data_IF_304878456263
#
_entry.id   IF_304878456263
#
_cell.length_a   1.000
_cell.length_b   1.000
_cell.length_c   1.000
_cell.angle_alpha   90.00
_cell.angle_beta   90.00
_cell.angle_gamma   90.00
#
_symmetry.space_group_name_H-M   'P 1'
#
loop_
_entity.id
_entity.type
_entity.pdbx_description
1 polymer ?
#
# COMPACT_ATOMS: atom_id res chain seq x y z
N UNK A 1 -19.27 -4.51 104.72
CA UNK A 1 -18.59 -4.47 104.10
C UNK A 1 -18.34 -2.82 103.03
N UNK A 2 -17.39 -2.27 103.43
CA UNK A 2 -17.22 -1.03 103.09
C UNK A 2 -17.15 -0.50 101.48
N UNK A 3 -18.18 -0.28 101.24
CA UNK A 3 -18.20 0.19 99.89
C UNK A 3 -17.15 0.90 99.36
N UNK A 4 -16.23 1.72 99.95
CA UNK A 4 -14.92 2.42 99.70
C UNK A 4 -13.70 1.69 99.10
N UNK A 5 -13.97 0.15 99.62
CA UNK A 5 -13.11 -0.30 98.75
C UNK A 5 -13.06 -1.18 97.60
N UNK A 6 -14.42 -1.41 97.36
CA UNK A 6 -15.18 -1.95 96.45
C UNK A 6 -14.82 -1.02 95.25
N UNK A 7 -14.96 0.13 95.20
CA UNK A 7 -14.75 1.21 94.52
C UNK A 7 -13.11 1.68 93.68
N UNK A 8 -12.31 1.56 95.16
CA UNK A 8 -10.62 1.77 95.05
C UNK A 8 -10.13 0.84 94.15
N UNK A 9 -10.77 -0.92 94.33
CA UNK A 9 -10.07 -1.71 94.13
C UNK A 9 -10.65 -1.93 92.68
N UNK A 10 -11.95 -1.47 92.30
CA UNK A 10 -12.39 -1.19 90.84
C UNK A 10 -11.94 -0.47 89.77
N UNK A 11 -11.48 0.94 90.32
CA UNK A 11 -10.85 1.87 89.56
C UNK A 11 -9.09 1.17 88.98
N UNK A 12 -8.56 0.67 89.97
CA UNK A 12 -7.18 0.43 89.80
C UNK A 12 -7.56 -0.98 88.77
N UNK A 13 -8.24 -2.14 88.67
CA UNK A 13 -8.36 -2.97 87.72
C UNK A 13 -9.05 -2.46 86.41
N UNK A 14 -9.22 -1.41 86.35
CA UNK A 14 -9.92 -0.77 85.56
C UNK A 14 -8.90 0.59 84.46
N UNK A 15 -8.05 0.94 85.20
CA UNK A 15 -6.64 1.59 84.87
C UNK A 15 -5.59 0.57 84.56
N UNK A 16 -5.47 -0.88 85.11
CA UNK A 16 -5.04 -1.61 84.58
C UNK A 16 -4.74 -2.14 83.12
N UNK A 17 -6.03 -2.92 82.98
CA UNK A 17 -6.92 -3.26 81.79
C UNK A 17 -7.04 -2.31 80.95
N UNK A 18 -6.80 -0.82 81.35
CA UNK A 18 -6.91 0.12 80.08
C UNK A 18 -5.59 0.26 79.39
N UNK A 19 -4.37 0.28 80.11
CA UNK A 19 -2.97 0.14 80.15
C UNK A 19 -2.63 -0.81 79.78
N UNK A 20 -3.17 -2.39 80.00
CA UNK A 20 -2.50 -3.47 79.13
C UNK A 20 -3.32 -3.44 77.63
N UNK A 21 -4.68 -2.92 77.86
CA UNK A 21 -5.28 -3.28 76.25
C UNK A 21 -4.49 -2.23 75.44
N UNK A 22 -3.90 -1.28 76.18
CA UNK A 22 -3.27 -0.14 74.94
C UNK A 22 -1.54 -0.37 74.84
N UNK A 23 -1.17 -1.46 75.76
CA UNK A 23 -0.08 -1.90 75.49
C UNK A 23 -0.01 -3.32 74.33
N UNK A 24 -1.29 -3.76 74.12
CA UNK A 24 -1.59 -4.70 73.38
C UNK A 24 -2.16 -5.02 72.02
N UNK A 25 -2.51 -3.39 71.78
CA UNK A 25 -2.99 -3.51 70.33
C UNK A 25 -1.58 -1.89 69.91
N UNK A 26 -0.94 -2.62 69.36
CA UNK A 26 0.51 -1.52 68.75
C UNK A 26 -0.35 -0.75 67.61
N UNK A 27 -1.31 -1.37 66.83
CA UNK A 27 -1.90 -0.69 65.87
C UNK A 27 -3.21 0.28 65.81
N UNK A 28 -3.37 1.01 67.09
CA UNK A 28 -4.42 1.31 67.46
C UNK A 28 -4.01 3.11 67.34
N UNK A 29 -2.87 3.26 67.41
CA UNK A 29 -2.20 4.78 67.50
C UNK A 29 -1.83 4.85 66.16
N UNK A 30 -1.63 4.27 65.19
CA UNK A 30 -1.85 4.56 63.60
C UNK A 30 -2.66 6.24 63.40
N UNK A 31 -1.73 7.27 63.52
CA UNK A 31 -2.31 8.59 63.05
C UNK A 31 -3.02 8.21 61.17
N UNK A 32 -4.20 8.56 61.46
CA UNK A 32 -5.00 9.09 59.53
C UNK A 32 -4.30 9.35 58.82
N UNK A 33 -3.14 10.04 59.16
CA UNK A 33 -2.76 10.94 57.94
C UNK A 33 -1.82 10.62 56.85
N UNK A 34 -1.69 9.50 57.36
CA UNK A 34 -0.65 9.26 56.15
C UNK A 34 -1.10 8.19 55.05
N UNK A 35 -1.98 7.97 54.95
CA UNK A 35 -3.02 7.50 54.05
C UNK A 35 -4.19 8.47 53.18
N UNK A 36 -3.31 9.29 52.98
CA UNK A 36 -4.60 10.29 51.96
C UNK A 36 -3.82 9.84 50.08
N UNK A 37 -4.36 9.26 49.79
CA UNK A 37 -3.93 9.25 47.96
C UNK A 37 -3.26 10.59 47.58
N UNK A 38 -1.98 10.40 47.40
CA UNK A 38 -1.03 11.57 46.70
C UNK A 38 -2.22 12.04 45.30
N UNK A 39 -2.43 13.36 45.47
CA UNK A 39 -3.43 13.56 44.03
C UNK A 39 -2.23 12.95 43.47
N UNK A 40 -2.69 12.29 41.68
CA UNK A 40 -1.82 12.38 40.73
C UNK A 40 -1.26 13.99 40.08
N UNK A 41 0.14 13.88 39.53
CA UNK A 41 0.44 15.01 38.33
C UNK A 41 -0.09 15.45 37.57
N UNK A 42 -0.76 16.52 36.76
CA UNK A 42 -1.23 16.62 35.82
C UNK A 42 -0.27 16.21 34.72
N UNK A 43 -0.94 15.93 33.69
CA UNK A 43 -0.38 15.40 32.48
C UNK A 43 -1.23 16.40 31.39
N UNK A 44 -0.75 16.94 30.36
CA UNK A 44 -1.04 17.83 29.35
C UNK A 44 -0.75 17.48 28.08
N UNK A 45 -1.10 17.18 26.88
CA UNK A 45 -0.68 17.97 25.46
C UNK A 45 -0.09 18.86 25.31
N UNK A 46 1.21 19.21 25.39
CA UNK A 46 1.52 20.37 24.76
C UNK A 46 2.12 20.93 23.55
N UNK A 47 2.35 19.54 22.45
CA UNK A 47 2.30 20.18 21.19
C UNK A 47 1.88 19.05 20.88
N UNK A 48 1.42 18.77 19.06
CA UNK A 48 0.85 17.49 18.35
C UNK A 48 1.02 18.00 16.64
N UNK A 49 2.08 16.95 16.26
CA UNK A 49 1.94 17.14 15.56
C UNK A 49 1.78 15.83 14.12
N UNK A 50 1.62 16.09 12.94
CA UNK A 50 1.25 14.75 11.66
C UNK A 50 2.13 14.98 10.41
N UNK A 51 2.30 13.63 10.02
CA UNK A 51 3.21 13.06 8.75
C UNK A 51 2.46 12.19 8.42
N UNK A 52 3.18 12.07 7.08
CA UNK A 52 2.55 10.92 5.86
C UNK A 52 3.53 10.00 5.82
N UNK A 53 3.08 8.67 6.33
CA UNK A 53 3.51 7.30 6.06
C UNK A 53 3.09 6.95 4.18
N UNK A 54 3.35 5.57 4.23
CA UNK A 54 2.70 4.85 2.44
C UNK A 54 1.62 5.01 2.38
N UNK A 55 1.02 5.53 1.21
CA UNK A 55 0.85 6.05 0.00
C UNK A 55 0.44 5.24 -0.91
N UNK A 56 -0.82 4.54 -0.81
CA UNK A 56 -1.20 3.84 -2.07
C UNK A 56 -2.15 4.67 -3.07
N UNK A 57 -2.88 3.69 -3.95
CA UNK A 57 -3.66 4.49 -4.79
C UNK A 57 -4.94 5.36 -3.92
N UNK A 58 -5.75 4.25 -3.18
CA UNK A 58 -6.82 4.07 -2.08
C UNK A 58 -6.56 4.06 -0.77
N UNK A 59 -5.35 4.32 0.15
CA UNK A 59 -5.37 4.54 0.99
C UNK A 59 -3.83 5.70 1.40
N UNK A 60 -4.05 6.45 2.41
CA UNK A 60 -3.08 7.28 3.07
C UNK A 60 -2.86 6.87 4.69
N UNK A 61 -1.94 6.74 4.84
CA UNK A 61 -0.93 5.86 6.37
C UNK A 61 -0.69 8.04 6.94
N UNK A 62 -1.31 7.99 7.76
CA UNK A 62 -1.22 9.76 8.79
C UNK A 62 -0.80 9.23 10.13
N UNK A 63 0.67 9.59 10.04
CA UNK A 63 1.42 9.39 11.26
C UNK A 63 1.41 10.74 12.51
N UNK A 64 0.26 9.89 13.25
CA UNK A 64 0.61 10.81 14.10
C UNK A 64 1.34 10.93 15.87
N UNK A 65 1.65 12.44 15.87
CA UNK A 65 2.45 12.57 17.67
C UNK A 65 1.72 13.35 18.15
N UNK A 66 1.95 13.27 19.77
CA UNK A 66 1.22 13.66 20.44
C UNK A 66 2.57 13.96 21.79
N UNK A 67 3.47 15.00 22.45
CA UNK A 67 4.19 15.20 23.01
C UNK A 67 2.99 15.39 24.27
N UNK A 68 3.67 14.61 25.57
CA UNK A 68 2.98 14.85 26.61
C UNK A 68 3.37 15.56 27.73
N UNK A 69 3.20 16.66 28.48
CA UNK A 69 4.28 16.75 29.85
C UNK A 69 3.77 16.69 31.13
N UNK A 70 4.68 16.29 31.82
CA UNK A 70 3.95 15.75 33.39
C UNK A 70 4.23 16.31 34.24
N UNK A 71 4.03 16.65 35.13
CA UNK A 71 4.74 17.45 36.54
C UNK A 71 4.21 16.91 37.60
N UNK A 72 4.93 17.19 38.82
CA UNK A 72 4.85 16.71 40.40
C UNK A 72 4.54 15.08 40.34
N UNK A 73 3.17 14.61 41.07
CA UNK A 73 3.77 12.86 41.53
C UNK A 73 3.08 12.17 40.28
N UNK A 74 3.43 10.78 40.53
CA UNK A 74 3.49 10.14 39.54
C UNK A 74 2.03 9.60 38.92
N UNK A 75 1.96 9.76 37.71
CA UNK A 75 0.69 9.58 36.81
C UNK A 75 0.41 8.23 36.26
N UNK A 76 -0.47 7.42 36.82
CA UNK A 76 0.15 5.63 36.47
C UNK A 76 -1.01 5.81 35.50
N UNK A 77 -0.87 4.67 34.97
CA UNK A 77 -1.65 4.03 33.47
C UNK A 77 -2.27 5.30 32.45
N UNK A 78 -1.19 5.75 31.77
CA UNK A 78 -1.64 6.84 30.95
C UNK A 78 -1.77 5.84 29.46
N UNK A 79 -2.94 6.31 29.05
CA UNK A 79 -3.10 6.22 27.21
C UNK A 79 -3.36 7.47 26.66
N UNK A 80 -3.11 7.26 25.27
CA UNK A 80 -3.90 8.07 24.26
C UNK A 80 -4.49 7.40 23.32
N UNK A 81 -5.79 7.56 22.83
CA UNK A 81 -6.60 7.24 22.06
C UNK A 81 -6.90 8.40 21.18
N UNK A 82 -5.55 7.55 19.65
CA UNK A 82 -6.11 8.67 18.25
C UNK A 82 -7.44 8.09 17.64
N UNK A 83 -7.74 9.09 16.79
CA UNK A 83 -9.21 8.87 15.73
C UNK A 83 -8.88 9.56 14.67
N UNK A 84 -9.40 9.23 13.62
CA UNK A 84 -9.57 9.79 12.19
C UNK A 84 -10.99 9.98 12.14
N UNK A 85 -11.80 10.83 11.86
CA UNK A 85 -13.21 11.03 11.62
C UNK A 85 -12.79 11.63 9.99
N UNK A 86 -13.73 11.33 9.07
CA UNK A 86 -14.16 11.86 7.89
C UNK A 86 -14.19 12.97 8.29
N UNK A 87 -13.89 14.94 7.64
CA UNK A 87 -14.40 16.16 8.08
C UNK A 87 -15.91 15.71 7.32
N UNK A 88 -15.74 15.53 6.32
CA UNK A 88 -17.51 15.75 5.73
C UNK A 88 -18.96 14.87 6.26
N UNK A 89 -18.36 13.51 6.10
CA UNK A 89 -19.69 12.87 6.74
C UNK A 89 -19.50 12.37 8.67
N UNK A 90 -18.14 12.95 9.06
CA UNK A 90 -18.21 12.73 10.03
C UNK A 90 -18.08 11.45 10.75
N UNK A 91 -18.10 10.63 9.89
CA UNK A 91 -18.04 9.24 9.99
C UNK A 91 -16.50 8.34 10.67
N UNK A 92 -15.96 7.66 11.61
CA UNK A 92 -15.39 7.54 12.42
C UNK A 92 -14.79 6.30 11.58
N UNK A 93 -13.02 6.62 10.72
CA UNK A 93 -12.40 6.01 9.82
C UNK A 93 -11.22 5.01 10.06
N UNK A 94 -10.61 5.21 11.73
CA UNK A 94 -9.69 4.74 11.95
C UNK A 94 -9.76 5.32 12.93
N UNK A 95 -9.05 4.42 14.37
CA UNK A 95 -8.77 4.47 15.30
C UNK A 95 -7.75 3.74 16.27
N UNK A 96 -6.94 3.79 17.24
CA UNK A 96 -5.72 3.31 18.01
C UNK A 96 -5.54 3.91 18.89
N UNK A 97 -5.35 2.87 19.90
CA UNK A 97 -4.89 3.14 21.74
C UNK A 97 -3.16 3.03 21.40
N UNK A 98 -2.65 3.54 22.51
CA UNK A 98 -1.64 3.22 22.78
C UNK A 98 -1.20 3.62 24.28
N UNK A 99 -0.82 2.87 24.46
CA UNK A 99 0.14 2.81 25.98
C UNK A 99 1.14 3.83 26.27
N UNK A 100 0.93 4.99 27.13
CA UNK A 100 2.19 5.20 27.30
C UNK A 100 2.79 4.57 28.73
N UNK A 101 1.97 4.20 29.82
CA UNK A 101 2.27 3.91 30.95
C UNK A 101 2.41 4.65 31.91
N UNK A 102 3.18 4.42 33.26
CA UNK A 102 3.31 5.42 33.88
C UNK A 102 3.96 6.45 33.83
N UNK A 103 4.10 7.64 33.64
CA UNK A 103 4.70 8.77 33.86
C UNK A 103 5.19 9.49 35.47
N UNK A 104 6.57 8.97 35.74
CA UNK A 104 7.15 9.14 37.06
C UNK A 104 7.91 10.06 37.21
N UNK A 105 8.84 10.26 36.21
CA UNK A 105 9.44 11.41 35.94
C UNK A 105 8.89 12.78 35.07
N UNK A 106 9.13 14.03 35.93
CA UNK A 106 8.83 15.25 35.18
C UNK A 106 9.39 15.28 34.11
N UNK A 107 8.57 16.24 33.68
CA UNK A 107 9.22 16.34 31.66
C UNK A 107 7.78 16.18 30.24
N UNK A 108 8.97 16.22 29.11
CA UNK A 108 7.79 16.15 27.94
C UNK A 108 8.01 14.70 27.87
N UNK A 109 7.17 13.82 27.71
CA UNK A 109 7.44 12.33 26.21
C UNK A 109 6.50 12.48 25.29
N UNK A 110 7.08 12.26 24.11
CA UNK A 110 6.59 12.12 23.19
C UNK A 110 6.27 10.65 22.68
N UNK A 111 4.90 10.69 21.73
CA UNK A 111 3.75 9.33 21.89
C UNK A 111 3.41 9.50 20.27
N UNK A 112 3.59 8.34 19.51
CA UNK A 112 3.31 8.39 18.53
C UNK A 112 2.05 7.19 17.94
N UNK A 113 1.59 6.98 16.67
CA UNK A 113 0.67 5.90 16.02
C UNK A 113 0.66 6.69 14.18
N UNK A 114 0.28 4.91 14.25
CA UNK A 114 -0.35 5.36 12.39
C UNK A 114 -1.54 4.81 12.37
N UNK A 115 -2.24 5.78 11.50
CA UNK A 115 -3.91 5.65 11.25
C UNK A 115 -3.88 5.33 9.44
N UNK A 116 -4.44 4.10 9.39
CA UNK A 116 -4.61 3.94 7.78
C UNK A 116 -6.00 4.49 7.63
N UNK A 117 -5.99 5.44 6.50
CA UNK A 117 -7.05 6.33 6.42
C UNK A 117 -7.46 5.92 4.59
N UNK A 118 -9.18 5.91 3.91
CA UNK A 118 -8.90 6.20 2.89
C UNK A 118 -7.98 7.55 1.87
N UNK A 119 -7.55 7.06 1.00
CA UNK A 119 -6.81 8.64 0.24
C UNK A 119 -8.03 9.31 -0.41
N UNK A 120 -8.68 9.80 0.06
CA UNK A 120 -10.29 11.06 -0.22
C UNK A 120 -10.07 12.37 0.85
N UNK A 121 -10.36 12.90 0.52
CA UNK A 121 -11.14 13.96 1.30
C UNK A 121 -10.32 14.39 2.20
N UNK A 122 -10.76 15.27 3.13
CA UNK A 122 -10.00 15.82 4.98
C UNK A 122 -10.46 14.78 6.07
N UNK A 123 -9.35 15.02 7.02
CA UNK A 123 -9.60 13.72 8.26
C UNK A 123 -10.06 14.86 9.16
N UNK A 124 -10.69 15.17 10.21
CA UNK A 124 -10.36 15.37 11.64
C UNK A 124 -9.83 14.51 12.65
N UNK A 125 -8.62 14.65 12.39
CA UNK A 125 -7.66 14.14 13.71
C UNK A 125 -7.52 14.40 15.58
N UNK A 126 -7.83 13.59 16.12
CA UNK A 126 -8.24 13.87 17.78
C UNK A 126 -7.17 12.74 18.55
N UNK A 127 -6.49 13.51 19.66
CA UNK A 127 -5.96 12.67 20.28
C UNK A 127 -6.31 12.63 21.78
N UNK A 128 -6.89 11.92 22.86
CA UNK A 128 -7.30 11.94 23.87
C UNK A 128 -6.65 11.01 24.84
N UNK A 129 -5.65 11.99 25.75
CA UNK A 129 -5.03 11.36 26.41
C UNK A 129 -6.01 11.27 27.99
N UNK A 130 -6.21 9.23 28.26
CA UNK A 130 -6.53 9.08 29.63
C UNK A 130 -5.84 8.88 30.92
N UNK A 131 -6.37 8.44 32.14
CA UNK A 131 -4.62 8.16 33.25
C UNK A 131 -6.37 7.70 33.94
N UNK A 132 -6.03 6.13 34.22
CA UNK A 132 -6.42 5.46 34.32
C UNK A 132 -8.33 5.59 34.23
N UNK A 133 -8.23 5.43 33.15
CA UNK A 133 -9.61 5.82 32.49
C UNK A 133 -10.54 6.82 32.32
N UNK A 134 -9.65 7.88 33.03
CA UNK A 134 -10.50 9.15 33.36
C UNK A 134 -9.25 9.83 31.83
N UNK A 135 -10.63 10.79 31.14
CA UNK A 135 -9.89 11.42 30.26
C UNK A 135 -9.54 12.93 31.03
N UNK A 136 -7.79 13.29 30.61
CA UNK A 136 -7.06 14.64 31.50
C UNK A 136 -6.93 15.27 30.31
N UNK A 137 -7.07 14.61 29.20
CA UNK A 137 -6.77 16.33 28.15
C UNK A 137 -6.94 15.56 26.55
N UNK A 138 -6.93 16.61 25.49
CA UNK A 138 -7.23 16.41 24.72
C UNK A 138 -6.63 17.38 23.63
N UNK A 139 -6.06 16.80 22.21
CA UNK A 139 -6.04 17.78 20.57
C UNK A 139 -6.36 17.55 19.58
N UNK A 140 -6.96 18.36 18.57
CA UNK A 140 -7.57 18.13 17.52
C UNK A 140 -6.81 18.70 16.46
N UNK A 141 -6.56 18.68 15.37
CA UNK A 141 -5.94 18.90 14.15
C UNK A 141 -6.49 18.43 12.66
N UNK A 142 -7.37 19.26 11.73
CA UNK A 142 -7.56 18.51 10.66
C UNK A 142 -6.47 18.61 9.46
N UNK A 143 -6.95 17.83 8.61
CA UNK A 143 -5.94 17.77 7.33
C UNK A 143 -6.95 17.56 5.98
N UNK A 144 -6.70 18.15 5.34
CA UNK A 144 -7.04 18.05 3.92
C UNK A 144 -6.63 17.69 2.48
N UNK A 145 -7.03 17.21 1.73
CA UNK A 145 -6.63 17.01 0.20
C UNK A 145 -6.02 16.01 0.42
N UNK A 146 -6.28 14.82 0.87
CA UNK A 146 -5.80 13.50 1.05
C UNK A 146 -5.82 12.67 -0.05
N UNK A 147 -6.85 13.13 -1.02
CA UNK A 147 -6.59 12.55 -2.51
C UNK A 147 -5.52 13.09 -3.12
N UNK A 148 -5.04 14.54 -3.13
CA UNK A 148 -3.51 15.05 -3.12
C UNK A 148 -2.40 14.21 -3.79
N UNK A 149 -2.62 13.28 -2.82
CA UNK A 149 -1.32 12.84 -2.04
C UNK A 149 -0.92 11.94 -3.16
N UNK A 150 0.36 11.85 -3.56
CA UNK A 150 0.47 11.12 -4.67
C UNK A 150 1.61 9.34 -4.05
N UNK A 151 1.02 8.65 -4.68
CA UNK A 151 1.60 6.98 -3.99
C UNK A 151 2.82 7.36 -4.72
N UNK A 152 3.91 6.19 -4.11
CA UNK A 152 5.21 6.15 -4.60
C UNK A 152 5.14 5.25 -5.69
N UNK A 153 4.23 4.54 -6.37
CA UNK A 153 4.23 4.37 -7.88
C UNK A 153 3.80 5.43 -8.72
N UNK A 154 2.74 6.44 -8.20
CA UNK A 154 2.79 7.64 -8.82
C UNK A 154 3.84 8.67 -9.09
N UNK A 155 4.54 8.73 -8.09
CA UNK A 155 5.81 9.70 -7.87
C UNK A 155 6.76 8.74 -9.28
N UNK A 156 6.41 9.52 -10.91
CA UNK A 156 7.58 8.92 -11.83
C UNK A 156 8.84 10.02 -11.23
N UNK A 157 9.86 9.40 -10.46
CA UNK A 157 11.41 9.95 -10.40
C UNK A 157 12.05 9.68 -11.42
N UNK A 158 11.47 8.82 -12.59
CA UNK A 158 12.06 8.38 -14.09
C UNK A 158 11.18 8.65 -15.37
N UNK A 159 11.45 8.98 -16.14
CA UNK A 159 11.36 9.07 -16.73
C UNK A 159 12.08 9.06 -18.46
N UNK A 160 11.55 8.66 -19.79
CA UNK A 160 12.23 8.43 -21.12
C UNK A 160 12.27 10.18 -21.25
N UNK A 161 14.10 10.69 -21.68
CA UNK A 161 13.84 11.77 -22.17
C UNK A 161 13.33 12.46 -22.94
N UNK A 162 13.18 14.04 -22.65
CA UNK A 162 12.46 14.95 -22.86
C UNK A 162 13.16 16.13 -23.71
N UNK A 163 13.78 15.55 -24.53
CA UNK A 163 14.79 16.31 -25.67
C UNK A 163 14.29 16.61 -26.74
N UNK A 164 14.58 17.81 -26.89
CA UNK A 164 14.06 18.35 -29.03
C UNK A 164 15.19 17.70 -29.96
N UNK A 165 16.05 17.25 -29.33
CA UNK A 165 17.39 16.84 -30.16
C UNK A 165 17.59 15.35 -29.98
N UNK A 166 17.48 14.84 -28.88
CA UNK A 166 17.28 13.21 -28.42
C UNK A 166 16.38 12.84 -28.46
N UNK A 167 16.27 11.96 -29.70
CA UNK A 167 14.80 10.66 -29.24
C UNK A 167 14.84 9.58 -28.55
N UNK A 168 14.10 9.71 -27.87
CA UNK A 168 13.64 8.59 -26.17
C UNK A 168 13.84 7.50 -26.58
N UNK A 169 14.32 6.82 -27.89
CA UNK A 169 14.04 5.20 -28.05
C UNK A 169 14.88 5.44 -29.70
N UNK A 170 16.18 4.56 -29.58
CA UNK A 170 17.02 4.94 -30.20
C UNK A 170 16.78 3.29 -30.93
N UNK A 171 17.51 2.90 -32.27
CA UNK A 171 17.11 1.82 -32.91
C UNK A 171 18.34 1.47 -33.87
N UNK A 172 19.51 0.35 -33.57
CA UNK A 172 20.40 -0.01 -34.56
C UNK A 172 20.47 -1.67 -34.86
N UNK A 173 20.02 -1.47 -36.14
CA UNK A 173 20.59 -3.31 -36.67
C UNK A 173 21.80 -3.70 -35.93
N UNK A 174 21.83 -5.08 -35.18
CA UNK A 174 23.39 -5.51 -35.23
C UNK A 174 23.25 -6.93 -35.67
N UNK A 175 22.10 -7.40 -36.83
CA UNK A 175 22.51 -8.31 -37.82
C UNK A 175 21.06 -8.62 -38.57
N UNK A 176 21.56 -8.62 -39.88
CA UNK A 176 20.42 -8.79 -41.27
C UNK A 176 20.64 -10.04 -41.99
N UNK A 177 19.54 -10.83 -41.57
CA UNK A 177 19.60 -11.97 -42.11
C UNK A 177 18.54 -11.87 -43.64
N UNK A 178 18.14 -13.00 -44.13
CA UNK A 178 17.38 -13.00 -45.24
C UNK A 178 16.24 -12.49 -44.18
N UNK A 179 15.33 -13.48 -44.06
CA UNK A 179 14.36 -12.98 -43.41
C UNK A 179 13.82 -12.27 -42.32
N UNK A 180 15.21 -12.34 -41.30
CA UNK A 180 14.99 -11.40 -40.03
C UNK A 180 15.95 -10.75 -40.05
N UNK A 181 15.27 -9.63 -39.25
CA UNK A 181 16.42 -8.66 -38.64
C UNK A 181 16.58 -8.27 -37.33
N UNK A 182 18.09 -8.23 -36.74
CA UNK A 182 17.79 -8.47 -35.23
C UNK A 182 18.29 -6.97 -35.17
N UNK A 183 17.69 -6.80 -34.37
CA UNK A 183 17.47 -4.59 -33.79
C UNK A 183 18.07 -4.60 -32.28
N UNK A 184 19.10 -3.59 -31.83
CA UNK A 184 19.04 -3.10 -31.05
C UNK A 184 17.92 -2.08 -30.57
N UNK A 185 17.23 -2.20 -29.27
CA UNK A 185 16.44 -1.08 -28.99
C UNK A 185 16.87 -0.45 -28.25
N UNK A 186 16.83 0.84 -27.86
CA UNK A 186 17.66 1.59 -26.35
C UNK A 186 16.19 2.79 -26.30
N UNK A 187 16.08 2.54 -24.60
CA UNK A 187 15.07 3.43 -23.93
C UNK A 187 16.41 4.40 -23.45
N UNK A 188 16.31 6.04 -23.83
CA UNK A 188 16.90 6.86 -22.84
C UNK A 188 16.17 7.37 -21.65
N UNK A 189 16.66 6.93 -20.59
CA UNK A 189 15.77 7.31 -19.14
C UNK A 189 16.38 8.33 -18.85
N UNK A 190 15.80 9.32 -17.94
CA UNK A 190 16.69 10.42 -16.85
C UNK A 190 15.66 10.25 -15.80
N UNK A 191 16.21 10.04 -14.70
CA UNK A 191 16.79 9.96 -12.98
C UNK A 191 16.23 11.31 -12.24
N UNK A 192 15.16 12.04 -12.26
CA UNK A 192 14.98 13.06 -11.61
C UNK A 192 14.89 13.20 -10.05
N UNK A 193 15.11 11.72 -9.45
CA UNK A 193 15.52 11.86 -8.28
C UNK A 193 16.10 10.15 -7.65
N UNK A 194 16.16 9.65 -6.22
CA UNK A 194 16.53 8.57 -6.32
C UNK A 194 15.73 7.38 -6.70
N UNK A 195 16.48 6.36 -7.84
CA UNK A 195 15.76 5.31 -7.60
C UNK A 195 16.20 3.84 -6.99
N UNK A 196 15.16 3.19 -6.82
CA UNK A 196 15.26 1.34 -5.70
C UNK A 196 15.64 0.68 -7.14
N UNK A 197 16.81 -0.18 -6.73
CA UNK A 197 17.01 -1.37 -7.54
C UNK A 197 15.83 -1.93 -7.65
N UNK A 198 15.85 -2.69 -8.67
CA UNK A 198 15.19 -4.02 -9.27
C UNK A 198 13.71 -3.44 -9.57
N UNK A 199 13.00 -1.83 -9.36
CA UNK A 199 11.56 -1.72 -9.23
C UNK A 199 11.37 -1.25 -10.98
N UNK A 200 11.98 -0.96 -11.87
CA UNK A 200 12.11 -0.51 -13.09
C UNK A 200 12.33 -1.39 -14.05
N UNK A 201 11.21 -1.72 -14.98
CA UNK A 201 11.73 -2.13 -16.23
C UNK A 201 11.05 -1.21 -17.54
N UNK A 202 12.10 -1.44 -18.52
CA UNK A 202 11.53 -1.22 -19.95
C UNK A 202 10.80 -2.23 -20.55
N UNK A 203 9.61 -2.20 -21.32
CA UNK A 203 9.29 -3.04 -22.32
C UNK A 203 8.90 -2.79 -23.64
N UNK A 204 9.85 -2.96 -24.71
CA UNK A 204 9.70 -2.56 -26.24
C UNK A 204 8.47 -3.48 -26.76
N UNK A 205 7.91 -2.87 -27.47
CA UNK A 205 6.91 -3.61 -28.38
C UNK A 205 7.07 -3.09 -29.75
N UNK A 206 6.81 -3.81 -30.87
CA UNK A 206 7.26 -3.92 -32.29
C UNK A 206 6.27 -4.19 -32.96
N UNK A 207 4.94 -3.39 -33.57
CA UNK A 207 4.25 -3.53 -34.31
C UNK A 207 4.46 -3.30 -35.51
N UNK A 208 4.14 -4.21 -36.45
CA UNK A 208 4.19 -3.75 -38.43
C UNK A 208 3.43 -2.77 -38.49
N UNK A 209 4.08 -2.09 -39.22
CA UNK A 209 3.43 -0.58 -39.57
C UNK A 209 2.04 -0.75 -39.92
N UNK A 210 1.58 -1.97 -40.82
CA UNK A 210 0.61 -1.66 -41.99
C UNK A 210 -0.48 -2.54 -41.16
N UNK A 211 -0.41 -3.71 -40.77
CA UNK A 211 -1.26 -4.64 -40.14
C UNK A 211 -1.53 -3.95 -38.44
N UNK A 212 -0.14 -3.88 -37.93
CA UNK A 212 -0.49 -3.74 -36.76
C UNK A 212 -0.29 -4.43 -35.84
N UNK A 213 0.01 -5.62 -36.58
CA UNK A 213 0.52 -7.15 -35.76
C UNK A 213 1.77 -6.64 -34.53
N UNK A 214 1.78 -7.28 -33.03
CA UNK A 214 3.20 -7.06 -32.52
C UNK A 214 3.73 -8.54 -33.56
N UNK A 215 5.12 -8.22 -33.70
CA UNK A 215 6.18 -8.75 -34.15
C UNK A 215 7.03 -9.28 -33.14
N UNK A 216 7.16 -8.36 -32.22
CA UNK A 216 7.76 -9.14 -31.61
C UNK A 216 7.61 -7.80 -29.95
N UNK A 217 8.01 -8.54 -28.95
CA UNK A 217 7.84 -8.20 -27.68
C UNK A 217 9.24 -8.28 -26.69
N UNK A 218 9.91 -7.68 -26.20
CA UNK A 218 11.15 -7.68 -25.42
C UNK A 218 11.22 -6.96 -24.05
N UNK A 219 11.23 -7.79 -22.88
CA UNK A 219 11.26 -6.54 -21.89
C UNK A 219 12.79 -6.85 -20.94
N UNK A 220 13.34 -5.64 -20.45
CA UNK A 220 14.94 -5.50 -19.78
C UNK A 220 14.64 -4.40 -18.47
N UNK A 221 15.14 -5.55 -17.47
CA UNK A 221 15.47 -4.60 -16.29
C UNK A 221 16.34 -3.06 -16.25
N UNK A 222 15.82 -2.09 -15.99
CA UNK A 222 16.68 -0.87 -15.75
C UNK A 222 17.65 -0.74 -14.68
N UNK A 223 17.36 -1.48 -13.46
CA UNK A 223 18.06 -0.87 -12.72
C UNK A 223 18.05 0.30 -11.66
N UNK A 224 19.02 0.27 -11.43
CA UNK A 224 19.48 1.69 -10.47
C UNK A 224 19.83 2.82 -11.27
N UNK A 225 19.35 3.90 -11.31
CA UNK A 225 19.62 4.93 -12.51
C UNK A 225 19.80 6.25 -11.42
N UNK A 226 20.99 6.20 -11.67
CA UNK A 226 21.88 7.78 -10.91
C UNK A 226 20.77 9.01 -10.93
N UNK A 227 20.99 9.59 -9.48
CA UNK A 227 20.00 11.00 -9.49
C UNK A 227 20.40 12.03 -10.45
N UNK A 228 19.74 12.74 -11.50
CA UNK A 228 20.16 13.64 -12.27
C UNK A 228 21.24 13.06 -13.41
N UNK A 229 21.08 11.58 -13.84
CA UNK A 229 21.60 11.25 -14.80
C UNK A 229 20.73 10.73 -16.18
N UNK A 230 21.52 10.76 -17.15
CA UNK A 230 20.34 9.88 -18.17
C UNK A 230 21.10 8.60 -18.47
N UNK A 231 20.35 7.36 -18.83
CA UNK A 231 21.34 6.59 -19.00
C UNK A 231 20.30 5.95 -19.95
N UNK A 232 20.83 4.73 -21.24
CA UNK A 232 20.18 4.14 -22.23
C UNK A 232 20.21 2.66 -21.36
N UNK A 233 18.70 2.54 -21.33
CA UNK A 233 18.70 0.92 -21.53
C UNK A 233 18.18 0.00 -22.67
N UNK A 234 18.88 -0.77 -22.78
CA UNK A 234 18.68 -1.73 -24.30
C UNK A 234 18.87 -2.96 -23.99
N UNK A 235 17.42 -3.47 -25.39
CA UNK A 235 17.54 -4.96 -25.42
C UNK A 235 17.28 -5.57 -26.94
N UNK A 236 17.93 -6.58 -27.19
CA UNK A 236 17.86 -7.15 -28.28
C UNK A 236 16.46 -7.75 -29.01
N UNK A 237 16.27 -7.96 -30.38
CA UNK A 237 15.04 -8.62 -30.52
C UNK A 237 15.03 -8.69 -32.24
N UNK A 238 14.76 -9.77 -32.46
CA UNK A 238 14.57 -9.99 -33.89
C UNK A 238 12.70 -9.65 -34.52
N UNK A 239 13.06 -9.05 -35.71
CA UNK A 239 11.59 -8.45 -36.33
C UNK A 239 11.89 -9.47 -38.21
N UNK A 240 10.41 -9.76 -38.53
CA UNK A 240 10.64 -10.23 -39.87
C UNK A 240 11.80 -9.20 -40.53
N UNK A 241 11.89 -9.24 -41.50
CA UNK A 241 12.86 -8.77 -42.42
C UNK A 241 11.92 -7.71 -43.32
N UNK A 242 12.30 -6.09 -44.33
CA UNK A 242 11.85 -5.98 -44.85
C UNK A 242 10.16 -5.10 -45.15
N UNK A 243 9.93 -5.08 -43.85
CA UNK A 243 8.83 -4.41 -42.95
C UNK A 243 8.97 -3.05 -42.03
N UNK A 244 7.54 -2.28 -42.32
CA UNK A 244 8.10 -1.31 -41.28
C UNK A 244 7.69 -1.38 -40.00
N UNK A 245 8.23 -0.91 -38.88
CA UNK A 245 7.77 -0.76 -37.32
C UNK A 245 7.54 0.36 -36.81
N UNK A 246 6.86 0.17 -35.59
CA UNK A 246 6.53 1.13 -34.77
C UNK A 246 6.74 0.09 -33.44
N UNK A 247 8.05 1.18 -32.64
CA UNK A 247 8.43 0.57 -31.51
C UNK A 247 7.61 1.61 -30.66
N UNK A 248 6.66 0.77 -29.32
CA UNK A 248 6.13 1.50 -27.90
C UNK A 248 7.51 0.84 -26.74
N UNK A 249 7.74 1.91 -26.56
CA UNK A 249 8.58 1.33 -25.33
C UNK A 249 7.95 1.99 -23.94
N UNK A 250 7.42 0.82 -22.91
CA UNK A 250 6.69 1.17 -21.66
C UNK A 250 7.40 0.83 -20.88
N UNK A 251 7.85 2.07 -19.97
CA UNK A 251 8.42 2.32 -18.47
C UNK A 251 7.51 1.65 -17.39
N UNK A 252 8.00 0.62 -16.71
CA UNK A 252 7.07 0.44 -15.54
C UNK A 252 7.91 0.70 -14.20
N UNK A 253 7.60 0.09 -13.42
CA UNK A 253 7.62 0.57 -11.69
C UNK A 253 6.74 -0.75 -10.98
N UNK A 254 6.97 -1.99 -10.39
CA UNK A 254 6.44 -2.88 -10.03
C UNK A 254 5.30 -3.01 -10.76
N UNK A 255 5.36 -3.30 -12.09
CA UNK A 255 4.21 -3.25 -13.30
C UNK A 255 3.20 -2.51 -13.12
N UNK A 256 3.63 -0.91 -12.56
CA UNK A 256 2.72 0.43 -13.23
C UNK A 256 3.40 0.96 -14.09
N UNK A 257 2.49 1.53 -14.92
CA UNK A 257 2.92 2.26 -16.01
C UNK A 257 3.17 3.41 -15.57
N UNK A 258 4.57 3.94 -15.95
CA UNK A 258 5.02 5.39 -14.95
C UNK A 258 5.17 6.01 -16.43
N UNK A 259 5.96 6.01 -17.73
CA UNK A 259 5.81 6.26 -19.01
C UNK A 259 6.12 5.67 -20.31
N UNK A 260 5.80 6.20 -21.20
CA UNK A 260 5.67 5.31 -22.50
C UNK A 260 6.91 6.59 -23.24
N UNK A 261 6.96 6.13 -24.75
CA UNK A 261 8.07 6.48 -25.54
C UNK A 261 7.50 5.49 -27.07
N UNK A 262 7.96 6.49 -28.05
CA UNK A 262 7.25 5.57 -29.36
C UNK A 262 8.67 5.94 -30.01
N UNK A 263 9.24 5.27 -31.06
CA UNK A 263 10.12 5.34 -31.99
C UNK A 263 9.68 4.58 -33.34
N UNK A 264 10.54 4.63 -34.37
CA UNK A 264 9.74 3.96 -35.90
C UNK A 264 11.11 3.31 -36.26
N UNK A 265 10.87 1.76 -36.85
CA UNK A 265 11.76 1.29 -37.46
C UNK A 265 11.77 1.01 -39.12
N UNK A 266 12.85 1.77 -40.12
CA UNK A 266 12.42 1.89 -41.81
C UNK A 266 12.94 0.85 -41.93
N UNK A 267 12.31 -0.45 -42.10
CA UNK A 267 13.10 -2.04 -42.90
C UNK A 267 13.13 -2.09 -44.38
N UNK A 268 11.32 -1.58 -44.54
CA UNK A 268 10.96 -1.24 -46.01
C UNK A 268 11.54 -0.88 -46.84
N UNK A 269 12.31 -1.41 -47.92
CA UNK A 269 13.25 -0.52 -48.75
C UNK A 269 12.03 0.53 -49.79
N UNK A 270 10.76 0.02 -50.28
CA UNK A 270 10.16 1.03 -50.76
C UNK A 270 9.25 2.05 -49.98
N UNK A 271 9.12 2.27 -48.54
CA UNK A 271 8.27 2.42 -47.91
C UNK A 271 9.37 3.12 -46.48
N UNK A 272 8.33 4.57 -46.55
CA UNK A 272 9.28 4.40 -45.21
C UNK A 272 7.60 5.36 -44.45
N UNK A 273 8.12 5.70 -43.03
CA UNK A 273 7.09 6.00 -42.21
C UNK A 273 7.94 6.75 -41.02
N UNK A 274 6.80 7.72 -40.27
CA UNK A 274 7.36 8.95 -39.57
C UNK A 274 6.61 8.30 -37.77
N UNK A 275 6.77 9.06 -36.83
CA UNK A 275 6.47 8.34 -36.01
C UNK A 275 4.70 8.85 -35.79
N UNK A 276 4.81 10.61 -36.31
CA UNK A 276 3.15 10.89 -36.46
C UNK A 276 1.97 10.75 -37.58
N UNK A 277 2.54 9.73 -38.26
CA UNK A 277 1.59 9.03 -39.50
C UNK A 277 0.18 8.42 -39.23
N UNK A 278 -0.71 8.97 -39.67
CA UNK A 278 -1.78 8.46 -39.27
C UNK A 278 -2.40 7.20 -40.62
N UNK A 279 -2.62 5.78 -40.24
CA UNK A 279 -2.99 4.68 -41.32
C UNK A 279 -3.38 4.81 -42.40
N UNK A 280 -2.90 3.68 -43.27
CA UNK A 280 -3.16 3.92 -44.68
C UNK A 280 -3.33 1.88 -45.06
N UNK A 281 -4.21 1.61 -45.67
CA UNK A 281 -4.87 0.52 -45.97
C UNK A 281 -3.69 -0.59 -47.32
N UNK A 282 -3.32 -1.39 -46.84
CA UNK A 282 -2.32 -2.41 -47.61
C UNK A 282 -2.72 -4.34 -47.08
N UNK A 283 -2.13 -4.90 -47.99
CA UNK A 283 -1.83 -6.30 -47.87
C UNK A 283 -1.14 -6.58 -46.58
N UNK A 284 -0.99 -8.05 -46.19
CA UNK A 284 -1.32 -8.44 -44.86
C UNK A 284 -0.61 -10.04 -45.13
N UNK A 285 0.53 -10.48 -44.69
CA UNK A 285 0.84 -12.43 -44.45
C UNK A 285 1.31 -12.49 -43.33
N UNK A 286 0.50 -13.21 -42.73
CA UNK A 286 0.94 -13.45 -41.44
C UNK A 286 1.32 -15.06 -41.30
N UNK A 287 2.57 -15.34 -42.18
CA UNK A 287 3.56 -16.26 -41.78
C UNK A 287 4.49 -16.19 -41.34
N UNK A 288 4.69 -14.86 -41.28
CA UNK A 288 6.55 -14.16 -41.34
C UNK A 288 6.19 -13.70 -39.94
N UNK A 289 5.29 -13.64 -39.15
CA UNK A 289 4.93 -13.34 -37.34
C UNK A 289 5.19 -14.57 -36.63
N UNK A 290 5.34 -15.71 -37.57
CA UNK A 290 5.55 -16.94 -36.21
C UNK A 290 6.43 -17.26 -35.55
N UNK A 291 6.47 -17.71 -34.25
CA UNK A 291 7.70 -17.46 -33.21
C UNK A 291 8.33 -18.67 -33.70
N UNK A 292 9.54 -18.50 -33.76
CA UNK A 292 10.72 -19.81 -33.91
C UNK A 292 10.79 -20.63 -32.66
N UNK A 293 9.90 -21.52 -32.23
CA UNK A 293 9.84 -22.26 -31.05
C UNK A 293 11.52 -22.87 -31.18
N UNK A 294 12.43 -21.84 -30.12
CA UNK A 294 13.62 -22.27 -29.66
C UNK A 294 13.46 -23.86 -29.06
N UNK A 295 13.99 -24.74 -29.08
CA UNK A 295 14.73 -26.00 -28.82
C UNK A 295 14.01 -26.15 -27.29
N UNK A 296 12.17 -27.13 -26.93
CA UNK A 296 12.09 -27.08 -25.90
C UNK A 296 12.80 -28.56 -24.97
N UNK A 297 13.42 -28.65 -23.84
CA UNK A 297 14.12 -29.98 -23.85
C UNK A 297 12.92 -31.02 -23.51
N UNK A 298 13.56 -31.81 -23.74
CA UNK A 298 12.94 -33.37 -23.97
C UNK A 298 12.17 -33.82 -22.62
N UNK A 299 10.42 -33.11 -23.15
CA UNK A 299 9.80 -33.71 -21.97
C UNK A 299 9.68 -35.24 -22.31
N UNK A 300 9.77 -36.29 -20.73
CA UNK A 300 9.78 -37.64 -21.20
C UNK A 300 8.25 -37.46 -21.82
N UNK A 301 8.15 -39.01 -22.76
CA UNK A 301 6.99 -39.37 -23.16
C UNK A 301 5.75 -40.02 -22.19
N UNK A 302 4.93 -38.99 -22.35
CA UNK A 302 4.10 -39.74 -21.36
C UNK A 302 2.65 -40.46 -22.21
N UNK A 303 3.18 -41.90 -21.82
CA UNK A 303 2.47 -42.74 -22.97
C UNK A 303 0.84 -42.05 -23.16
N UNK A 304 0.53 -42.34 -24.30
CA UNK A 304 -1.13 -41.94 -25.00
C UNK A 304 -1.82 -42.94 -24.03
N UNK A 305 -2.61 -42.22 -22.98
CA UNK A 305 -4.04 -42.57 -22.54
C UNK A 305 -5.05 -41.89 -23.43
N UNK A 306 -5.68 -42.26 -24.32
CA UNK A 306 -6.80 -42.42 -25.38
C UNK A 306 -7.83 -41.88 -24.45
N UNK A 307 -7.86 -40.84 -24.50
CA UNK A 307 -8.89 -40.01 -23.53
C UNK A 307 -10.39 -39.63 -24.83
N UNK A 308 -11.07 -40.89 -24.66
CA UNK A 308 -12.25 -40.42 -25.63
C UNK A 308 -12.95 -39.00 -25.37
N UNK A 309 -12.90 -38.25 -25.93
CA UNK A 309 -13.92 -37.01 -25.85
C UNK A 309 -15.31 -37.57 -26.18
N UNK A 310 -15.87 -38.11 -24.82
CA UNK A 310 -17.44 -37.81 -25.03
C UNK A 310 -17.49 -36.64 -25.04
N UNK A 311 -18.07 -35.66 -25.92
CA UNK A 311 -18.97 -34.81 -26.04
C UNK A 311 -19.97 -34.97 -25.54
N UNK A 312 -20.61 -34.17 -24.69
CA UNK A 312 -21.98 -34.10 -23.55
C UNK A 312 -23.18 -33.39 -24.86
N UNK A 313 -23.10 -34.11 -25.75
CA UNK A 313 -24.41 -34.39 -26.81
C UNK A 313 -25.76 -34.31 -26.06
N UNK A 314 -26.64 -33.19 -26.15
CA UNK A 314 -28.09 -32.46 -26.47
C UNK A 314 -28.16 -33.36 -27.10
N UNK A 315 -28.59 -34.65 -27.50
CA UNK A 315 -29.46 -35.42 -28.63
C UNK A 315 -30.20 -35.41 -29.16
N UNK A 316 -30.97 -35.06 -30.13
CA UNK A 316 -32.40 -34.60 -30.78
C UNK A 316 -33.56 -35.32 -30.10
N UNK A 317 -33.61 -35.65 -28.85
CA UNK A 317 -34.62 -36.40 -27.92
C UNK A 317 -35.21 -34.87 -26.96
N UNK A 318 -33.93 -34.36 -26.78
CA UNK A 318 -34.39 -33.20 -25.74
C UNK A 318 -34.77 -32.06 -26.62
N UNK A 319 -34.42 -32.16 -27.83
CA UNK A 319 -35.32 -30.57 -28.80
C UNK A 319 -36.61 -31.18 -28.92
N UNK A 320 -37.16 -32.83 -28.96
CA UNK A 320 -38.63 -32.76 -29.30
C UNK A 320 -39.29 -33.01 -28.11
N UNK A 321 -38.95 -33.31 -26.81
CA UNK A 321 -39.82 -32.63 -25.46
C UNK A 321 -40.02 -31.14 -25.49
N UNK A 322 -38.72 -30.59 -25.47
CA UNK A 322 -39.18 -29.10 -25.74
C UNK A 322 -40.13 -28.26 -26.43
N UNK A 323 -40.24 -28.72 -27.39
CA UNK A 323 -41.50 -28.24 -28.65
C UNK A 323 -42.81 -28.73 -27.86
N UNK A 324 -42.91 -30.14 -27.63
CA UNK A 324 -44.15 -30.86 -26.52
C UNK A 324 -44.60 -30.34 -25.58
N UNK A 325 -43.42 -29.86 -24.82
CA UNK A 325 -43.90 -28.71 -23.69
C UNK A 325 -44.61 -27.45 -24.14
N UNK A 326 -44.02 -26.71 -25.13
CA UNK A 326 -44.58 -25.79 -25.19
C UNK A 326 -45.80 -25.69 -25.80
N UNK A 327 -46.26 -26.71 -26.75
CA UNK A 327 -47.44 -26.71 -27.63
C UNK A 327 -48.58 -26.81 -26.14
N UNK A 328 -48.14 -27.89 -25.46
CA UNK A 328 -49.58 -28.11 -24.15
C UNK A 328 -49.63 -26.90 -22.85
N UNK A 329 -48.50 -25.98 -23.07
CA UNK A 329 -48.61 -24.95 -22.60
C UNK A 329 -49.23 -23.84 -23.12
N UNK A 330 -49.47 -23.41 -24.01
CA UNK A 330 -50.57 -22.97 -25.61
C UNK A 330 -51.47 -23.22 -25.37
N UNK A 331 -52.27 -24.64 -25.43
CA UNK A 331 -53.66 -25.09 -25.11
C UNK A 331 -54.16 -24.69 -23.97
N UNK A 332 -53.28 -24.54 -22.67
CA UNK A 332 -53.84 -24.02 -21.24
C UNK A 332 -54.22 -22.69 -21.30
N UNK A 333 -54.12 -22.24 -22.33
CA UNK A 333 -53.86 -20.34 -21.97
C UNK A 333 -55.46 -20.22 -23.06
N UNK A 334 -55.79 -20.85 -24.22
CA UNK A 334 -56.95 -21.17 -24.55
C UNK A 334 -58.16 -21.34 -23.82
#
# INVERSE_FOLDING_TARGET
MDSKRVLAGGAVVVVVVALLAAVAVPEAVASPRDDRPVRPGPVNVVDADIATGEITGQTAELELFATLDHRGNPAENVTVLFKATDAESGLLEAEREVAVGDLTAEGERRVSTVLRVPREGGYRLEGIVYRNDTRVDRFTREVSGVEALTPAYARANVSFVEDPVLEPVSVAITDAGENRTTLELGGWLTATGPTEADSLSVTFILRQAESNVVAARTTVDAGSLREGRSETVSADVAVPSEYNYYVDAVLTRDGVIIDTAGGVVNLDPSETIDRNETRREVEFDASDFEGDDGERPDRPETTDAETAVSQPGFGPVVAIAALLGAGLLARRRR
#
